data_IF_467885314915
#
_entry.id   IF_467885314915
#
_cell.length_a   1.000
_cell.length_b   1.000
_cell.length_c   1.000
_cell.angle_alpha   90.00
_cell.angle_beta   90.00
_cell.angle_gamma   90.00
#
_symmetry.space_group_name_H-M   'P 1'
#
loop_
_entity.id
_entity.type
_entity.pdbx_description
1 polymer ?
#
# COMPACT_ATOMS: atom_id res chain seq x y z
N UNK A 1 26.72 -13.81 5.12
CA UNK A 1 26.37 -12.47 4.73
C UNK A 1 25.08 -11.68 4.73
N UNK A 2 23.81 -12.33 4.81
CA UNK A 2 22.85 -11.93 5.23
C UNK A 2 22.94 -10.86 6.84
N UNK A 3 23.52 -11.66 7.86
CA UNK A 3 23.29 -10.52 8.98
C UNK A 3 24.17 -9.39 8.60
N UNK A 4 25.24 -9.02 8.07
CA UNK A 4 26.16 -8.15 7.98
C UNK A 4 25.40 -6.69 7.65
N UNK A 5 24.43 -7.05 6.31
CA UNK A 5 23.11 -6.37 5.71
C UNK A 5 22.49 -5.54 6.38
N UNK A 6 21.92 -6.59 7.30
CA UNK A 6 20.50 -6.44 8.12
C UNK A 6 20.89 -5.57 9.45
N UNK A 7 22.62 -5.54 9.98
CA UNK A 7 22.97 -5.18 11.12
C UNK A 7 23.09 -3.59 10.09
N UNK A 8 23.86 -3.30 9.00
CA UNK A 8 24.27 -2.24 8.68
C UNK A 8 22.70 -1.34 8.43
N UNK A 9 21.82 -2.09 8.03
CA UNK A 9 20.43 -1.36 7.89
C UNK A 9 20.36 -0.98 9.25
N UNK A 10 20.11 -1.57 10.35
CA UNK A 10 19.28 -0.99 11.74
C UNK A 10 20.89 0.25 12.29
N UNK A 11 21.99 -0.50 11.90
CA UNK A 11 23.01 0.88 12.20
C UNK A 11 22.31 2.13 11.49
N UNK A 12 21.98 2.41 10.31
CA UNK A 12 22.09 3.98 9.50
C UNK A 12 20.71 3.84 10.17
N UNK A 13 19.81 3.05 10.61
CA UNK A 13 18.10 3.56 11.21
C UNK A 13 18.34 4.16 12.64
N UNK A 14 19.39 3.74 13.81
CA UNK A 14 20.08 4.20 14.99
C UNK A 14 20.31 5.33 14.89
N UNK A 15 21.28 5.44 13.83
CA UNK A 15 21.93 6.97 13.84
C UNK A 15 21.14 8.11 13.16
N UNK A 16 19.85 7.43 12.27
CA UNK A 16 18.74 8.31 12.14
C UNK A 16 18.44 8.93 13.37
N UNK A 17 18.06 7.97 14.18
CA UNK A 17 17.53 8.21 15.45
C UNK A 17 17.60 9.32 16.08
N UNK A 18 19.18 8.83 16.51
CA UNK A 18 19.98 9.69 17.57
C UNK A 18 20.07 10.77 17.43
N UNK A 19 19.88 11.82 16.21
CA UNK A 19 19.62 13.33 16.04
C UNK A 19 18.20 13.72 16.35
N UNK A 20 17.16 13.18 16.82
CA UNK A 20 16.24 13.27 16.82
C UNK A 20 15.43 13.43 18.25
N UNK A 21 14.95 14.48 19.08
CA UNK A 21 14.82 14.55 20.29
C UNK A 21 13.31 13.41 20.52
N UNK A 22 13.08 12.60 21.52
CA UNK A 22 12.32 11.87 21.93
C UNK A 22 10.85 12.56 21.59
N UNK A 23 9.75 12.10 20.87
CA UNK A 23 8.78 12.40 20.97
C UNK A 23 8.21 13.30 19.48
N UNK A 24 9.69 13.29 18.43
CA UNK A 24 9.38 14.26 17.64
C UNK A 24 9.37 13.66 16.39
N UNK A 25 8.34 14.34 15.73
CA UNK A 25 7.68 13.48 14.41
C UNK A 25 8.55 13.78 13.24
N UNK A 26 8.61 12.59 12.24
CA UNK A 26 9.55 12.12 11.09
C UNK A 26 9.25 13.59 10.24
N UNK A 27 10.22 13.93 9.70
CA UNK A 27 10.10 15.13 8.69
C UNK A 27 9.61 15.50 7.79
N UNK A 28 9.24 14.16 6.79
CA UNK A 28 8.46 13.77 5.78
C UNK A 28 6.98 13.92 6.28
N UNK A 29 6.46 13.07 7.95
CA UNK A 29 5.21 13.66 8.45
C UNK A 29 5.20 15.09 8.77
N UNK A 30 6.10 15.96 9.10
CA UNK A 30 6.19 17.10 9.34
C UNK A 30 5.64 17.88 8.41
N UNK A 31 6.48 17.79 7.44
CA UNK A 31 6.04 18.11 6.01
C UNK A 31 4.66 18.02 5.06
N UNK A 32 3.81 16.88 5.07
CA UNK A 32 2.60 16.18 5.41
C UNK A 32 1.61 17.20 6.06
N UNK A 33 1.81 17.70 6.77
CA UNK A 33 1.36 18.32 8.06
C UNK A 33 1.18 19.70 7.55
N UNK A 34 2.44 20.39 7.32
CA UNK A 34 2.35 21.77 7.02
C UNK A 34 1.96 22.08 5.91
N UNK A 35 1.56 20.95 4.62
CA UNK A 35 0.51 21.07 3.24
C UNK A 35 -0.90 20.76 3.67
N UNK A 36 -0.89 20.27 4.66
CA UNK A 36 -2.42 20.06 4.88
C UNK A 36 -2.64 20.91 5.97
N UNK A 37 -1.97 21.71 6.62
CA UNK A 37 -3.03 23.17 7.53
C UNK A 37 -3.03 24.48 6.53
N UNK A 38 -1.80 24.35 5.45
CA UNK A 38 -1.90 25.03 4.33
C UNK A 38 -3.24 25.17 3.31
N UNK A 39 -3.94 23.38 4.00
CA UNK A 39 -5.06 23.29 2.63
C UNK A 39 -6.38 23.51 3.21
N UNK A 40 -6.32 23.78 4.95
CA UNK A 40 -7.43 24.02 5.64
C UNK A 40 -8.34 25.14 5.42
N UNK A 41 -7.70 26.23 5.33
CA UNK A 41 -8.64 27.08 4.98
C UNK A 41 -9.25 27.20 3.11
N UNK A 42 -9.04 26.45 2.35
CA UNK A 42 -9.89 26.61 0.93
C UNK A 42 -10.68 25.48 1.01
N UNK A 43 -11.00 24.61 2.61
CA UNK A 43 -12.04 23.81 2.91
C UNK A 43 -12.85 24.49 3.63
N UNK A 44 -14.38 25.14 3.27
CA UNK A 44 -15.14 25.79 4.34
C UNK A 44 -15.73 24.40 5.24
N UNK A 45 -14.72 24.50 6.16
CA UNK A 45 -15.21 22.84 7.01
C UNK A 45 -14.84 23.86 8.47
N UNK A 46 -15.91 23.83 9.41
CA UNK A 46 -15.48 24.31 10.43
C UNK A 46 -14.68 23.25 11.44
N UNK A 47 -13.64 24.12 11.80
CA UNK A 47 -12.18 23.66 12.22
C UNK A 47 -12.71 22.46 13.26
N UNK A 48 -11.85 21.04 12.55
CA UNK A 48 -11.99 19.88 13.70
C UNK A 48 -11.13 20.14 14.47
N UNK A 49 -11.21 20.80 15.74
CA UNK A 49 -9.85 21.17 16.21
C UNK A 49 -9.21 19.38 16.77
N UNK A 50 -7.84 19.20 16.09
CA UNK A 50 -6.63 18.45 16.66
C UNK A 50 -7.04 18.17 17.64
N UNK A 51 -7.14 17.04 17.64
CA UNK A 51 -7.68 16.32 19.31
C UNK A 51 -8.95 15.91 19.36
N UNK A 52 -10.09 16.31 18.56
CA UNK A 52 -11.27 15.94 18.87
C UNK A 52 -11.95 14.95 18.07
N UNK A 53 -11.31 14.11 17.24
CA UNK A 53 -11.98 13.18 16.11
C UNK A 53 -12.22 11.89 17.23
N UNK A 54 -11.79 11.91 18.48
CA UNK A 54 -12.93 10.57 19.10
C UNK A 54 -13.47 11.44 19.98
N UNK A 55 -13.81 12.68 20.06
CA UNK A 55 -15.26 13.72 20.37
C UNK A 55 -16.71 12.65 19.61
N UNK A 56 -16.34 13.14 18.14
CA UNK A 56 -17.40 12.69 16.89
C UNK A 56 -17.53 11.34 16.65
N UNK A 57 -16.46 10.47 17.15
CA UNK A 57 -16.80 9.25 16.90
C UNK A 57 -17.20 8.57 18.05
N UNK A 58 -17.01 8.97 18.98
CA UNK A 58 -17.15 7.98 20.42
C UNK A 58 -16.42 6.82 20.78
N UNK A 59 -14.84 7.06 20.00
CA UNK A 59 -14.31 5.31 20.14
C UNK A 59 -12.88 5.68 19.56
N UNK A 60 -12.15 5.21 20.72
CA UNK A 60 -10.27 5.66 20.05
C UNK A 60 -9.85 5.02 19.05
N UNK A 61 -8.87 6.11 17.99
CA UNK A 61 -8.69 6.18 16.70
C UNK A 61 -7.71 4.73 17.05
N UNK A 62 -7.42 4.04 15.85
CA UNK A 62 -6.00 2.53 15.82
C UNK A 62 -4.87 3.48 16.95
N UNK A 63 -4.32 4.15 16.48
CA UNK A 63 -3.22 4.54 16.97
C UNK A 63 -3.08 4.95 18.72
N UNK A 64 -4.76 5.29 19.15
CA UNK A 64 -4.75 5.46 20.29
C UNK A 64 -5.11 4.11 21.32
N UNK A 65 -5.60 3.52 20.45
CA UNK A 65 -5.78 1.84 20.94
C UNK A 65 -4.32 0.96 21.14
N UNK A 66 -3.43 1.35 20.04
CA UNK A 66 -2.20 0.67 20.22
C UNK A 66 -1.19 1.01 21.53
N UNK A 67 -1.55 2.61 21.54
CA UNK A 67 -0.93 2.97 22.63
C UNK A 67 -1.42 2.77 24.45
N UNK A 68 -2.70 3.04 24.02
CA UNK A 68 -3.50 2.57 25.67
C UNK A 68 -3.40 0.99 26.00
N UNK A 69 -3.23 0.00 25.30
CA UNK A 69 -3.04 -1.18 25.06
C UNK A 69 -1.99 -2.19 25.52
N UNK A 70 -0.23 -0.96 25.92
CA UNK A 70 0.00 -1.43 26.74
C UNK A 70 0.07 -0.89 28.26
N UNK A 71 -0.97 -0.19 28.50
CA UNK A 71 -1.23 0.03 29.91
C UNK A 71 -2.24 -1.05 30.51
N UNK A 72 -3.11 -1.80 29.60
CA UNK A 72 -4.05 -2.72 29.79
C UNK A 72 -5.58 -1.78 30.28
N UNK A 73 -5.97 -0.69 29.77
CA UNK A 73 -6.95 -0.19 29.78
C UNK A 73 -8.58 -0.16 30.26
N UNK A 74 -9.46 -0.21 31.57
CA UNK A 74 -10.45 -0.66 30.87
C UNK A 74 -11.09 0.33 29.92
N UNK A 75 -11.38 -0.65 29.18
CA UNK A 75 -12.22 -0.01 27.42
C UNK A 75 -13.44 0.80 27.64
N UNK A 76 -14.00 0.16 28.57
CA UNK A 76 -15.68 0.69 28.57
C UNK A 76 -15.47 2.44 28.88
N UNK A 77 -14.16 2.77 29.90
CA UNK A 77 -14.20 4.04 30.10
C UNK A 77 -14.12 5.06 28.86
N UNK A 78 -13.27 4.71 27.41
CA UNK A 78 -13.13 5.44 26.46
C UNK A 78 -13.84 5.05 25.20
N UNK A 79 -14.72 4.66 25.67
CA UNK A 79 -15.94 4.22 24.31
C UNK A 79 -17.41 4.55 24.58
N UNK A 80 -17.53 5.61 24.34
CA UNK A 80 -19.11 6.44 24.21
C UNK A 80 -20.12 5.18 24.37
N UNK A 81 -21.39 5.60 25.98
CA UNK A 81 -22.14 4.65 26.01
C UNK A 81 -22.85 3.99 25.09
N UNK A 82 -23.39 5.01 23.82
CA UNK A 82 -23.41 4.21 22.94
C UNK A 82 -23.41 2.83 22.46
N UNK A 83 -22.11 2.67 21.99
CA UNK A 83 -21.27 1.59 21.75
C UNK A 83 -20.83 0.38 22.90
N UNK A 84 -21.53 0.54 23.86
CA UNK A 84 -21.73 -0.62 25.20
C UNK A 84 -22.72 -1.67 24.75
N UNK A 85 -22.29 -2.91 25.21
CA UNK A 85 -23.40 -4.00 24.77
C UNK A 85 -24.97 -3.83 25.80
N UNK A 86 -24.53 -3.49 26.90
CA UNK A 86 -26.00 -2.68 27.45
C UNK A 86 -26.47 -2.25 26.58
N UNK A 87 -26.03 -1.05 25.96
CA UNK A 87 -27.29 -0.15 24.95
C UNK A 87 -27.81 -0.67 23.94
N UNK A 88 -26.62 -1.70 23.34
CA UNK A 88 -27.14 -2.28 22.44
C UNK A 88 -28.56 -3.71 22.78
N UNK A 89 -28.56 -3.91 23.74
CA UNK A 89 -29.17 -5.02 23.87
C UNK A 89 -30.41 -3.93 24.40
N UNK A 90 -30.59 -2.88 24.83
CA UNK A 90 -31.84 -2.09 25.23
C UNK A 90 -32.52 -1.69 23.87
N UNK A 91 -31.65 -1.03 22.64
CA UNK A 91 -32.09 -0.81 21.25
C UNK A 91 -32.79 -2.17 20.67
N UNK A 92 -32.38 -3.32 20.89
CA UNK A 92 -32.60 -4.09 20.40
C UNK A 92 -33.44 -5.30 21.25
N UNK A 93 -34.13 -4.52 22.86
CA UNK A 93 -34.95 -5.33 23.05
C UNK A 93 -36.33 -5.37 23.08
N UNK A 94 -36.57 -4.29 21.88
CA UNK A 94 -38.32 -3.89 21.67
C UNK A 94 -37.74 -5.05 20.37
N UNK A 95 -38.65 -6.32 20.49
CA UNK A 95 -38.22 -7.57 19.94
C UNK A 95 -38.37 -6.98 17.81
N UNK A 96 -37.42 -7.72 17.74
CA UNK A 96 -37.15 -7.72 15.85
C UNK A 96 -38.06 -8.47 15.81
N UNK A 97 -39.12 -8.63 15.07
CA UNK A 97 -39.82 -9.80 14.33
C UNK A 97 -39.29 -9.98 13.39
N UNK A 98 -38.66 -11.39 13.40
CA UNK A 98 -38.18 -12.21 12.40
C UNK A 98 -38.40 -11.67 10.80
N UNK A 99 -37.34 -11.40 10.09
CA UNK A 99 -37.96 -11.47 8.58
C UNK A 99 -38.93 -12.90 8.52
N UNK A 100 -40.08 -12.90 7.80
CA UNK A 100 -40.43 -14.01 7.07
C UNK A 100 -39.58 -14.63 6.39
N UNK A 101 -39.74 -16.01 5.85
CA UNK A 101 -38.80 -16.87 5.11
C UNK A 101 -39.28 -16.34 3.57
N UNK A 102 -38.52 -16.75 2.45
CA UNK A 102 -38.52 -16.24 1.48
C UNK A 102 -39.86 -16.39 0.84
N UNK A 103 -40.88 -17.40 0.91
CA UNK A 103 -42.02 -18.29 0.50
C UNK A 103 -42.73 -17.02 1.01
N UNK A 104 -43.18 -16.24 1.77
CA UNK A 104 -43.87 -14.97 2.45
C UNK A 104 -43.44 -13.63 1.93
N UNK A 105 -42.42 -13.97 0.96
CA UNK A 105 -41.96 -12.38 0.84
C UNK A 105 -42.83 -11.61 -0.64
N UNK A 106 -43.36 -10.42 -0.34
CA UNK A 106 -43.69 -9.69 -1.38
C UNK A 106 -43.27 -9.85 -2.65
N UNK A 107 -43.75 -9.84 -3.97
CA UNK A 107 -43.29 -9.90 -5.21
C UNK A 107 -42.38 -8.08 -5.75
N UNK A 108 -41.59 -8.02 -5.56
CA UNK A 108 -41.19 -6.40 -6.37
C UNK A 108 -41.81 -6.29 -6.80
N UNK A 109 -42.31 -4.89 -6.63
CA UNK A 109 -43.73 -4.24 -7.12
C UNK A 109 -42.60 -3.20 -7.92
N UNK A 110 -41.82 -3.83 -8.14
CA UNK A 110 -40.64 -2.91 -9.03
C UNK A 110 -39.35 -3.93 -9.68
N UNK A 111 -39.22 -3.80 -11.09
CA UNK A 111 -38.11 -4.23 -11.46
C UNK A 111 -36.68 -3.49 -11.03
N UNK A 112 -36.11 -4.18 -10.15
CA UNK A 112 -34.73 -3.57 -9.77
C UNK A 112 -33.81 -3.83 -10.90
N UNK A 113 -33.44 -2.82 -11.77
CA UNK A 113 -32.67 -2.89 -12.70
C UNK A 113 -31.01 -2.30 -12.06
N UNK A 114 -30.14 -3.40 -12.27
CA UNK A 114 -28.93 -2.94 -12.02
C UNK A 114 -28.19 -1.58 -12.17
N UNK A 115 -27.95 -1.38 -11.71
CA UNK A 115 -26.42 -0.52 -12.08
C UNK A 115 -25.92 -0.64 -13.24
N UNK A 116 -26.17 -0.11 -13.96
CA UNK A 116 -24.94 -0.42 -15.24
C UNK A 116 -23.31 -0.49 -14.48
N UNK A 117 -22.96 -0.96 -14.93
CA UNK A 117 -21.41 -2.25 -14.33
C UNK A 117 -20.29 -1.36 -15.11
N UNK A 118 -20.04 -0.09 -15.20
CA UNK A 118 -19.43 0.10 -16.22
C UNK A 118 -17.68 -0.06 -15.49
N UNK A 119 -16.94 -0.40 -16.32
CA UNK A 119 -15.55 -1.02 -15.85
C UNK A 119 -15.15 0.30 -15.99
N UNK A 120 -14.29 0.87 -14.58
CA UNK A 120 -13.56 1.79 -14.72
C UNK A 120 -12.44 2.04 -15.25
N UNK A 121 -12.08 3.20 -15.98
CA UNK A 121 -10.69 3.20 -16.64
C UNK A 121 -9.68 2.52 -15.65
N UNK A 122 -9.14 1.73 -16.54
CA UNK A 122 -7.46 1.23 -15.54
C UNK A 122 -6.61 2.14 -15.55
N UNK A 123 -6.09 2.02 -14.37
CA UNK A 123 -4.20 2.66 -14.41
C UNK A 123 -3.58 2.95 -15.93
N UNK A 124 -3.85 4.55 -15.92
CA UNK A 124 -3.13 4.88 -17.07
C UNK A 124 -2.00 4.05 -17.43
N UNK A 125 -1.56 3.84 -18.42
CA UNK A 125 -0.42 3.36 -18.75
C UNK A 125 1.08 4.22 -18.31
N UNK A 126 2.21 3.32 -17.75
CA UNK A 126 3.08 4.21 -17.67
C UNK A 126 3.98 4.63 -18.76
N UNK A 127 4.12 4.36 -20.02
CA UNK A 127 4.61 5.13 -21.32
C UNK A 127 3.15 5.38 -22.22
N UNK A 128 3.06 6.26 -22.92
CA UNK A 128 2.27 7.07 -23.73
C UNK A 128 2.65 6.14 -24.93
N UNK A 129 1.01 6.31 -25.87
CA UNK A 129 1.34 5.02 -26.70
C UNK A 129 1.16 6.62 -28.06
N UNK A 130 2.83 5.99 -28.80
CA UNK A 130 2.77 7.15 -29.57
C UNK A 130 2.23 6.46 -31.10
N UNK A 131 1.87 8.11 -31.74
CA UNK A 131 1.03 7.82 -33.31
C UNK A 131 1.68 7.20 -34.43
N UNK A 132 1.21 7.38 -35.53
CA UNK A 132 2.15 6.60 -36.82
C UNK A 132 3.16 6.67 -37.06
N UNK A 133 3.06 8.21 -37.23
CA UNK A 133 3.92 9.55 -37.70
C UNK A 133 5.04 9.99 -37.33
N UNK A 134 5.15 10.04 -35.63
CA UNK A 134 6.23 9.93 -34.50
C UNK A 134 7.31 9.37 -34.42
N UNK A 135 8.53 10.01 -35.14
CA UNK A 135 9.63 8.83 -34.71
C UNK A 135 10.29 8.11 -33.50
N UNK A 136 10.53 6.52 -34.30
CA UNK A 136 11.07 5.61 -33.14
C UNK A 136 12.63 6.22 -32.79
N UNK A 137 12.18 6.02 -31.92
CA UNK A 137 13.61 6.31 -31.21
C UNK A 137 14.76 5.07 -31.46
N UNK A 138 15.80 5.36 -31.98
CA UNK A 138 17.07 4.68 -31.97
C UNK A 138 16.95 3.43 -31.37
N UNK A 139 16.70 2.22 -31.47
CA UNK A 139 17.00 1.39 -30.11
C UNK A 139 18.67 1.07 -29.63
N UNK A 140 19.01 1.41 -29.23
CA UNK A 140 20.12 1.31 -28.43
C UNK A 140 21.00 0.25 -28.58
N UNK A 141 22.02 -0.50 -29.49
CA UNK A 141 22.30 -1.37 -29.55
C UNK A 141 22.71 -2.27 -28.08
N UNK A 142 22.09 -3.66 -27.63
CA UNK A 142 22.65 -3.94 -26.74
C UNK A 142 23.90 -4.21 -26.59
N UNK A 143 24.72 -3.48 -25.90
CA UNK A 143 26.13 -4.06 -25.11
C UNK A 143 26.32 -4.90 -24.38
N UNK A 144 27.61 -5.83 -24.69
CA UNK A 144 27.93 -7.10 -23.55
C UNK A 144 28.32 -6.15 -22.28
N UNK A 145 28.11 -6.47 -21.30
CA UNK A 145 28.43 -6.02 -19.42
C UNK A 145 29.77 -6.51 -19.43
N UNK A 146 30.66 -7.40 -20.17
CA UNK A 146 31.52 -7.89 -19.80
C UNK A 146 32.66 -7.08 -21.23
N UNK A 147 32.61 -7.43 -22.24
CA UNK A 147 33.56 -6.50 -23.12
C UNK A 147 33.00 -4.73 -23.82
N UNK A 148 31.95 -4.67 -23.58
CA UNK A 148 31.10 -3.64 -24.33
C UNK A 148 30.68 -3.25 -25.67
N UNK A 149 31.02 -4.71 -26.15
CA UNK A 149 30.97 -4.71 -27.61
C UNK A 149 29.79 -5.06 -27.92
N UNK A 150 28.55 -4.23 -29.04
CA UNK A 150 27.53 -4.59 -29.47
C UNK A 150 27.21 -6.37 -29.95
N UNK A 151 25.79 -6.66 -30.38
CA UNK A 151 25.76 -7.76 -30.88
C UNK A 151 25.95 -9.43 -30.12
N UNK A 152 25.90 -8.68 -28.62
CA UNK A 152 26.10 -10.18 -27.72
C UNK A 152 26.08 -9.91 -26.50
N UNK A 153 25.37 -10.67 -25.30
CA UNK A 153 25.10 -11.21 -24.00
C UNK A 153 26.17 -11.63 -23.21
N UNK A 154 26.60 -10.87 -21.73
CA UNK A 154 27.10 -11.36 -20.84
C UNK A 154 27.67 -12.90 -20.47
N UNK A 155 26.50 -13.56 -21.10
CA UNK A 155 26.59 -15.12 -21.16
C UNK A 155 26.82 -16.12 -22.41
N UNK A 156 27.27 -15.35 -24.20
CA UNK A 156 27.57 -15.73 -24.76
C UNK A 156 29.27 -14.95 -25.38
N UNK A 157 29.33 -14.30 -24.29
CA UNK A 157 30.40 -13.58 -24.71
C UNK A 157 32.10 -13.98 -24.55
N UNK A 158 33.04 -14.38 -25.57
CA UNK A 158 33.97 -14.67 -25.45
C UNK A 158 34.91 -14.58 -24.85
N UNK A 159 34.77 -13.15 -24.32
CA UNK A 159 35.82 -12.85 -23.44
C UNK A 159 36.39 -11.65 -24.42
N UNK A 160 37.57 -10.45 -24.19
CA UNK A 160 38.07 -9.44 -24.11
C UNK A 160 39.26 -9.95 -24.66
N UNK A 161 40.28 -9.38 -25.71
CA UNK A 161 41.26 -9.63 -26.43
C UNK A 161 42.53 -9.91 -25.12
N UNK A 162 42.43 -9.84 -24.18
CA UNK A 162 43.05 -10.64 -22.52
C UNK A 162 42.00 -11.29 -22.26
N UNK A 163 41.98 -13.13 -22.52
CA UNK A 163 41.36 -13.78 -21.85
C UNK A 163 39.90 -14.60 -23.05
N UNK A 164 40.16 -14.91 -23.72
CA UNK A 164 39.73 -16.07 -24.51
C UNK A 164 39.47 -17.28 -23.68
N UNK A 165 38.45 -17.66 -23.09
CA UNK A 165 38.67 -18.77 -22.58
C UNK A 165 37.56 -19.32 -23.20
N UNK A 166 37.75 -20.04 -24.26
CA UNK A 166 36.97 -21.24 -25.56
C UNK A 166 36.40 -22.29 -24.89
N UNK A 167 35.06 -21.97 -24.21
CA UNK A 167 33.71 -22.92 -23.85
C UNK A 167 33.91 -23.74 -24.91
N UNK A 168 34.37 -25.01 -24.44
CA UNK A 168 33.60 -26.03 -26.05
C UNK A 168 32.65 -26.12 -25.37
N UNK A 169 31.71 -26.52 -26.28
CA UNK A 169 30.45 -26.93 -26.70
C UNK A 169 30.37 -28.50 -26.17
N UNK A 170 29.73 -28.57 -24.81
CA UNK A 170 29.22 -29.85 -24.07
C UNK A 170 28.48 -30.72 -25.25
N UNK A 171 28.83 -31.90 -25.71
CA UNK A 171 27.89 -32.25 -26.46
C UNK A 171 26.57 -32.83 -25.76
N UNK A 172 25.16 -32.64 -25.73
CA UNK A 172 24.30 -33.20 -24.77
C UNK A 172 24.22 -34.58 -25.50
N UNK A 173 24.59 -36.01 -23.98
CA UNK A 173 24.16 -36.83 -24.33
C UNK A 173 23.23 -37.67 -24.36
N UNK A 174 22.50 -37.75 -25.11
CA UNK A 174 21.07 -38.56 -25.28
C UNK A 174 21.07 -39.53 -24.37
N UNK A 175 19.92 -39.62 -23.29
CA UNK A 175 19.90 -40.52 -21.58
C UNK A 175 18.60 -41.45 -22.83
N UNK A 176 19.47 -43.04 -23.69
CA UNK A 176 18.19 -43.55 -24.16
C UNK A 176 17.65 -44.11 -22.93
N UNK A 177 16.45 -44.39 -22.77
CA UNK A 177 15.55 -44.65 -21.65
C UNK A 177 14.13 -44.73 -22.21
#
# INVERSE_FOLDING_TARGET
MYGQLVMGLFYKRINACVGRDSGDLVPSAKKLLKLMFKKIGEYKVAGAVAGKVYELRGFPCQYAVCVLQQVRPNWVQYCARYYLVDNYKITYASGLVPLEGPDNWEEPRATIVPHLLIRKPGRPRKNRRKAYDETLPEKKPRCCSKCKQPGHNKTTCGGGLIGSNTKRKMIRVEVDG
#
